data_IF_603213104506
#
_entry.id   IF_603213104506
#
_cell.length_a   1.000
_cell.length_b   1.000
_cell.length_c   1.000
_cell.angle_alpha   90.00
_cell.angle_beta   90.00
_cell.angle_gamma   90.00
#
_symmetry.space_group_name_H-M   'P 1'
#
loop_
_entity.id
_entity.type
_entity.pdbx_description
1 polymer ?
#
# COMPACT_ATOMS: atom_id res chain seq x y z
N UNK A 1 -9.55 24.40 -0.37
CA UNK A 1 -8.66 23.86 -1.68
C UNK A 1 -7.89 24.96 -2.89
N UNK A 2 -8.81 26.17 -2.81
CA UNK A 2 -7.81 27.19 -3.89
C UNK A 2 -6.94 28.10 -2.81
N UNK A 3 -7.05 28.10 -1.91
CA UNK A 3 -5.59 28.60 -0.84
C UNK A 3 -4.30 27.50 -1.24
N UNK A 4 -4.55 26.12 -0.90
CA UNK A 4 -3.73 24.91 -1.21
C UNK A 4 -3.57 25.13 -2.45
N UNK A 5 -4.13 25.07 -3.34
CA UNK A 5 -3.86 24.78 -4.77
C UNK A 5 -2.61 25.95 -5.67
N UNK A 6 -3.31 27.24 -5.22
CA UNK A 6 -2.35 27.86 -4.98
C UNK A 6 -0.65 28.27 -4.80
N UNK A 7 -0.90 27.48 -3.67
CA UNK A 7 1.08 26.96 -2.98
C UNK A 7 1.47 25.66 -3.69
N UNK A 8 1.18 25.32 -4.95
CA UNK A 8 1.24 23.57 -5.34
C UNK A 8 1.89 24.35 -6.79
N UNK A 9 3.47 24.13 -7.26
CA UNK A 9 4.59 23.59 -8.16
C UNK A 9 4.66 22.73 -8.70
N UNK A 10 4.20 22.16 -10.24
CA UNK A 10 4.81 21.70 -10.84
C UNK A 10 5.94 21.52 -11.58
N UNK A 11 7.20 20.70 -11.86
CA UNK A 11 7.96 20.75 -12.53
C UNK A 11 8.83 19.15 -12.49
N UNK A 12 9.42 18.89 -13.70
CA UNK A 12 10.16 17.89 -14.25
C UNK A 12 11.90 18.26 -14.34
N UNK A 13 12.24 19.44 -13.76
CA UNK A 13 13.79 19.87 -13.21
C UNK A 13 13.91 19.84 -11.58
N UNK A 14 14.58 18.76 -11.47
CA UNK A 14 14.89 18.22 -10.16
C UNK A 14 15.62 19.16 -9.85
N UNK A 15 16.49 20.10 -9.86
CA UNK A 15 17.13 21.08 -9.48
C UNK A 15 16.67 22.32 -8.49
N UNK A 16 15.30 22.91 -9.48
CA UNK A 16 14.27 23.50 -9.69
C UNK A 16 13.26 23.09 -8.00
N UNK A 17 13.19 21.61 -7.98
CA UNK A 17 12.04 20.94 -7.58
C UNK A 17 12.26 21.30 -6.07
N UNK A 18 13.99 21.12 -5.62
CA UNK A 18 14.47 20.67 -4.43
C UNK A 18 15.39 22.02 -4.02
N UNK A 19 15.37 23.13 -4.74
CA UNK A 19 15.81 24.06 -4.01
C UNK A 19 16.80 24.99 -2.60
N UNK A 20 14.71 24.98 -2.32
CA UNK A 20 14.60 25.57 -1.26
C UNK A 20 13.54 24.74 -0.73
N UNK A 21 13.94 23.46 -0.30
CA UNK A 21 13.46 21.96 0.29
C UNK A 21 13.75 22.18 1.79
N UNK A 22 12.75 21.85 2.35
CA UNK A 22 13.07 21.35 4.07
C UNK A 22 12.85 20.11 4.41
N UNK A 23 11.82 19.51 3.26
CA UNK A 23 12.11 17.62 3.41
C UNK A 23 11.17 17.60 1.85
N UNK A 24 12.43 16.29 1.21
CA UNK A 24 11.70 15.66 0.59
C UNK A 24 11.23 14.59 0.65
N UNK A 25 10.32 14.34 -0.14
CA UNK A 25 9.57 12.88 -0.05
C UNK A 25 9.73 12.35 -1.20
N UNK A 26 10.47 10.94 -1.30
CA UNK A 26 10.59 10.24 -2.57
C UNK A 26 9.49 8.73 -2.40
N UNK A 27 8.61 9.07 -3.86
CA UNK A 27 7.95 7.83 -4.14
C UNK A 27 7.81 7.75 -5.59
N UNK A 28 9.17 7.39 -5.93
CA UNK A 28 9.34 6.66 -7.28
C UNK A 28 9.05 5.62 -6.59
N UNK A 29 9.04 4.51 -8.36
CA UNK A 29 8.61 2.97 -8.21
C UNK A 29 9.40 2.13 -7.50
N UNK A 30 9.15 1.33 -7.18
CA UNK A 30 9.42 0.19 -5.38
C UNK A 30 10.81 -0.66 -6.23
N UNK A 31 11.75 0.23 -6.87
CA UNK A 31 12.68 -0.60 -7.92
C UNK A 31 13.47 -0.22 -7.28
N UNK A 32 14.84 -1.07 -6.78
CA UNK A 32 16.28 -0.22 -6.13
C UNK A 32 16.64 0.43 -7.09
N UNK A 33 17.23 -0.15 -8.16
CA UNK A 33 18.11 0.89 -8.84
C UNK A 33 17.79 2.44 -9.51
N UNK A 34 16.33 2.57 -9.53
CA UNK A 34 15.24 3.56 -9.79
C UNK A 34 15.27 4.70 -8.74
N UNK A 35 15.72 4.08 -7.01
CA UNK A 35 15.59 4.77 -6.37
C UNK A 35 16.84 5.19 -5.82
N UNK A 36 17.99 4.32 -6.33
CA UNK A 36 19.56 4.07 -6.37
C UNK A 36 19.53 5.93 -7.17
N UNK A 37 19.43 5.93 -8.36
CA UNK A 37 19.39 6.70 -9.67
C UNK A 37 18.91 7.98 -9.14
N UNK A 38 17.89 7.81 -8.37
CA UNK A 38 17.18 9.44 -7.92
C UNK A 38 18.34 10.05 -6.35
N UNK A 39 18.89 8.94 -6.03
CA UNK A 39 19.38 9.45 -4.72
C UNK A 39 20.82 9.93 -5.32
N UNK A 40 21.45 9.75 -6.12
CA UNK A 40 22.78 9.94 -6.33
C UNK A 40 22.41 11.01 -7.35
N UNK A 41 21.56 11.81 -8.13
CA UNK A 41 21.40 12.68 -8.66
C UNK A 41 20.82 14.44 -7.86
N UNK A 42 20.08 13.04 -6.61
CA UNK A 42 19.32 14.26 -5.25
C UNK A 42 20.78 15.33 -4.48
N UNK A 43 21.28 13.95 -4.29
CA UNK A 43 22.60 14.03 -3.36
C UNK A 43 22.79 15.58 -3.45
N UNK A 44 23.65 15.81 -4.60
CA UNK A 44 24.48 16.92 -4.81
C UNK A 44 23.38 18.62 -4.65
N UNK A 45 22.42 18.28 -5.07
CA UNK A 45 21.31 19.32 -5.40
C UNK A 45 20.78 20.15 -4.09
N UNK A 46 21.00 18.84 -2.99
CA UNK A 46 20.07 19.71 -1.61
C UNK A 46 20.82 20.17 -0.55
N UNK A 47 20.19 21.43 -0.03
CA UNK A 47 20.73 22.20 0.70
C UNK A 47 21.23 21.53 2.26
N UNK A 48 21.86 22.06 3.14
CA UNK A 48 22.63 21.02 4.03
C UNK A 48 21.57 20.70 4.98
N UNK A 49 20.62 21.83 5.22
CA UNK A 49 19.04 21.38 6.44
C UNK A 49 18.57 20.23 6.13
N UNK A 50 18.17 20.43 4.23
CA UNK A 50 16.93 19.36 4.06
C UNK A 50 17.03 17.81 4.39
N UNK A 51 15.96 17.85 4.75
CA UNK A 51 15.70 16.28 5.27
C UNK A 51 15.08 15.18 4.06
N UNK A 52 15.57 13.69 4.12
CA UNK A 52 15.39 12.90 2.79
C UNK A 52 13.87 11.82 3.62
N UNK A 53 13.16 11.70 3.09
CA UNK A 53 12.22 10.70 3.40
C UNK A 53 11.67 10.05 2.50
N UNK A 54 11.94 8.61 2.51
CA UNK A 54 11.11 7.50 1.57
C UNK A 54 9.70 7.36 1.92
N UNK A 55 8.83 7.14 1.06
CA UNK A 55 7.70 6.69 0.87
C UNK A 55 7.50 5.10 0.81
N UNK A 56 8.60 4.37 0.29
CA UNK A 56 9.13 3.03 0.14
C UNK A 56 7.78 2.24 1.07
N UNK A 57 7.06 1.29 0.49
CA UNK A 57 6.18 0.50 1.05
C UNK A 57 6.72 -1.13 1.77
N UNK A 58 8.03 -1.29 0.88
CA UNK A 58 8.64 -2.46 1.28
C UNK A 58 10.26 -2.17 1.37
N UNK A 59 10.97 -1.79 0.54
CA UNK A 59 11.90 -1.28 0.80
C UNK A 59 12.82 -1.12 2.29
N UNK A 60 13.95 -0.95 2.53
CA UNK A 60 14.66 -0.59 3.69
C UNK A 60 15.11 0.32 3.73
N UNK A 61 15.18 1.15 4.55
CA UNK A 61 16.00 2.68 4.39
C UNK A 61 17.90 2.58 4.57
N UNK A 62 18.14 1.26 5.21
CA UNK A 62 19.13 0.77 5.15
C UNK A 62 19.78 0.67 3.90
N UNK A 63 19.25 0.04 2.90
CA UNK A 63 19.54 0.11 1.53
C UNK A 63 20.32 1.32 0.73
N UNK A 64 19.18 2.54 1.22
CA UNK A 64 19.62 3.49 0.31
C UNK A 64 20.02 4.96 1.43
N UNK A 65 20.36 4.55 2.61
CA UNK A 65 21.32 5.26 3.14
C UNK A 65 22.44 6.50 2.55
N UNK A 66 23.69 5.45 2.47
CA UNK A 66 24.62 5.65 2.24
C UNK A 66 24.61 6.48 0.74
N UNK A 67 23.63 6.18 -0.33
CA UNK A 67 23.53 6.79 -1.76
C UNK A 67 22.94 8.36 -1.12
N UNK A 68 22.38 8.59 -0.54
CA UNK A 68 21.50 9.93 -0.07
C UNK A 68 22.74 11.11 -0.07
N UNK A 69 24.03 10.44 0.43
CA UNK A 69 24.96 11.22 0.57
C UNK A 69 24.59 12.26 2.02
N UNK A 70 23.65 11.77 2.69
CA UNK A 70 23.06 12.77 4.22
C UNK A 70 22.44 11.52 4.74
N UNK A 71 23.22 9.90 5.23
CA UNK A 71 22.16 9.36 5.64
C UNK A 71 21.88 9.64 7.55
N UNK A 72 22.21 10.95 8.25
CA UNK A 72 21.61 11.06 9.15
C UNK A 72 20.21 12.03 8.92
N UNK A 73 19.77 12.17 7.78
CA UNK A 73 19.22 12.92 7.90
C UNK A 73 17.85 12.61 6.64
N UNK A 74 18.39 10.81 6.71
CA UNK A 74 17.25 10.08 6.16
C UNK A 74 16.83 8.96 6.94
N UNK A 75 15.60 8.71 6.43
CA UNK A 75 15.16 7.55 7.17
C UNK A 75 13.41 7.37 5.92
N UNK A 76 12.45 6.30 6.81
CA UNK A 76 11.13 6.09 6.24
C UNK A 76 10.46 7.28 6.60
N UNK A 77 9.41 7.58 5.84
CA UNK A 77 8.22 8.10 5.96
C UNK A 77 7.15 7.61 5.39
N UNK A 78 6.44 6.25 5.89
CA UNK A 78 5.20 5.22 4.67
C UNK A 78 3.89 5.83 4.92
N UNK A 79 3.49 6.33 4.20
CA UNK A 79 1.93 6.77 4.07
C UNK A 79 1.05 5.71 3.96
N UNK A 80 -0.18 5.59 4.44
CA UNK A 80 -0.97 4.28 4.27
C UNK A 80 -1.96 4.93 2.92
N UNK A 81 -2.33 3.81 2.49
CA UNK A 81 -3.29 4.70 0.96
C UNK A 81 -4.68 5.15 1.75
N UNK A 82 -5.33 6.43 1.07
CA UNK A 82 -6.26 7.11 1.72
C UNK A 82 -6.20 7.88 2.92
N UNK A 83 -4.91 8.63 2.99
CA UNK A 83 -4.41 8.84 3.67
C UNK A 83 -5.71 9.91 5.01
N UNK A 84 -6.54 10.39 3.48
CA UNK A 84 -7.91 11.21 4.45
C UNK A 84 -8.53 10.34 5.18
N UNK A 85 -8.59 8.88 5.17
CA UNK A 85 -9.61 8.02 5.78
C UNK A 85 -8.28 7.35 6.81
N UNK A 86 -6.99 6.90 5.97
CA UNK A 86 -6.03 6.07 6.96
C UNK A 86 -5.33 7.07 7.28
N UNK A 87 -5.30 7.95 8.59
CA UNK A 87 -4.73 8.77 8.52
C UNK A 87 -3.28 8.52 9.21
N UNK A 88 -2.40 7.53 8.97
CA UNK A 88 -1.28 7.47 9.50
C UNK A 88 0.15 7.39 9.19
N UNK A 89 1.37 7.39 9.50
CA UNK A 89 2.44 7.45 8.60
C UNK A 89 3.36 6.57 9.63
N UNK A 90 3.92 5.30 8.94
CA UNK A 90 4.80 4.67 9.63
C UNK A 90 6.21 5.27 9.57
N UNK A 91 7.34 5.50 10.82
CA UNK A 91 8.56 6.07 11.12
C UNK A 91 9.45 4.93 11.19
N UNK A 92 10.53 4.84 9.70
CA UNK A 92 11.23 3.80 10.08
C UNK A 92 12.67 4.25 9.60
N UNK A 93 13.41 3.67 10.66
CA UNK A 93 14.87 4.58 10.98
C UNK A 93 16.18 2.94 10.32
N UNK A 94 16.99 4.06 9.96
CA UNK A 94 18.31 2.97 9.99
C UNK A 94 19.58 3.35 11.11
N UNK A 95 20.58 2.36 11.23
CA UNK A 95 21.34 3.06 12.42
C UNK A 95 22.13 3.90 12.36
N UNK A 96 22.37 4.72 11.07
CA UNK A 96 22.75 6.09 10.83
C UNK A 96 21.44 6.98 11.43
N UNK A 97 20.44 6.99 11.08
CA UNK A 97 19.40 7.78 11.56
C UNK A 97 19.49 8.89 12.56
N UNK A 98 19.54 10.55 12.55
CA UNK A 98 20.17 11.05 13.59
C UNK A 98 18.71 11.46 14.21
N UNK A 99 18.54 11.67 15.57
CA UNK A 99 17.24 11.72 16.33
C UNK A 99 16.74 12.98 16.10
N UNK A 100 17.14 13.77 15.52
CA UNK A 100 16.35 15.22 14.81
C UNK A 100 15.56 14.70 13.97
N UNK A 101 15.98 14.38 12.90
CA UNK A 101 15.10 13.95 12.10
C UNK A 101 14.39 13.46 12.08
N UNK A 102 14.42 12.02 13.34
CA UNK A 102 12.82 11.14 13.35
C UNK A 102 12.39 12.31 14.17
N UNK A 103 12.45 13.36 14.88
CA UNK A 103 11.55 14.65 15.94
C UNK A 103 11.12 15.10 14.59
N UNK A 104 11.77 15.83 14.01
CA UNK A 104 11.06 16.42 12.77
C UNK A 104 9.90 15.96 11.97
N UNK A 105 9.98 14.58 11.40
CA UNK A 105 9.36 13.64 10.56
C UNK A 105 8.12 13.39 11.53
N UNK A 106 8.40 12.90 12.57
CA UNK A 106 7.15 12.97 13.91
C UNK A 106 6.08 14.09 13.57
N UNK A 107 7.46 15.16 14.04
CA UNK A 107 6.29 16.78 14.00
C UNK A 107 5.62 17.12 12.85
N UNK A 108 6.41 16.84 12.03
CA UNK A 108 5.50 17.17 10.62
C UNK A 108 4.49 16.22 10.36
N UNK A 109 4.38 14.68 10.67
CA UNK A 109 3.40 13.81 10.44
C UNK A 109 2.40 14.32 11.34
N UNK A 110 2.61 14.54 12.82
CA UNK A 110 1.31 15.64 13.42
C UNK A 110 0.77 16.72 12.69
N UNK A 111 1.90 17.56 12.74
CA UNK A 111 1.28 18.97 11.95
C UNK A 111 0.07 18.83 10.57
N UNK A 112 0.29 17.47 9.63
CA UNK A 112 -0.31 17.29 8.82
C UNK A 112 -1.65 16.65 8.96
N UNK A 113 -1.89 16.14 9.97
CA UNK A 113 -3.35 15.51 10.87
C UNK A 113 -2.64 13.68 10.42
N UNK A 114 -1.79 13.41 10.42
CA UNK A 114 -1.44 12.06 10.75
C UNK A 114 -0.93 11.32 11.83
N UNK A 115 -0.91 10.45 12.00
CA UNK A 115 -0.74 9.35 13.36
C UNK A 115 0.38 8.95 13.22
N UNK A 116 1.70 9.48 13.75
CA UNK A 116 2.72 8.44 13.49
C UNK A 116 3.01 7.27 14.55
N UNK A 117 3.22 6.47 13.33
CA UNK A 117 3.74 4.96 13.94
C UNK A 117 5.20 4.81 14.15
N UNK A 118 5.52 4.74 15.07
CA UNK A 118 7.04 4.17 15.45
C UNK A 118 7.50 2.75 14.66
N UNK A 119 7.97 2.40 13.98
CA UNK A 119 8.42 1.08 13.76
C UNK A 119 10.00 0.69 14.15
N UNK A 120 9.59 -0.15 15.28
CA UNK A 120 11.27 -0.26 16.07
C UNK A 120 12.51 -0.82 15.23
N UNK A 121 12.29 -1.66 14.53
CA UNK A 121 13.42 -2.16 13.95
C UNK A 121 13.38 -2.12 12.35
N UNK A 122 14.00 -2.50 11.33
CA UNK A 122 13.78 -2.61 10.26
C UNK A 122 13.62 -3.50 9.83
N UNK A 123 12.14 -3.63 9.10
CA UNK A 123 11.04 -5.01 8.66
C UNK A 123 11.11 -4.46 7.15
N UNK A 124 11.03 -5.31 5.66
CA UNK A 124 10.24 -5.39 5.34
C UNK A 124 8.80 -5.63 5.08
N UNK A 125 7.97 -4.49 4.28
CA UNK A 125 6.98 -3.97 4.93
C UNK A 125 6.26 -3.66 5.76
N UNK A 126 6.79 -3.09 6.93
CA UNK A 126 7.09 -2.34 8.34
C UNK A 126 6.02 -3.12 9.38
N UNK A 127 4.84 -2.07 9.49
CA UNK A 127 3.91 -2.82 10.80
C UNK A 127 2.82 -3.18 9.80
N UNK A 128 2.30 -2.09 9.00
CA UNK A 128 0.86 -2.26 8.10
C UNK A 128 0.90 -3.21 6.92
N UNK A 129 1.99 -3.33 6.32
CA UNK A 129 1.75 -4.06 5.03
C UNK A 129 2.43 -5.99 5.92
N UNK A 130 3.13 -5.75 6.97
CA UNK A 130 3.03 -7.29 7.34
C UNK A 130 2.12 -7.81 7.82
N UNK A 131 0.77 -7.11 8.22
CA UNK A 131 -0.31 -8.10 8.49
C UNK A 131 -1.22 -7.67 7.66
N UNK A 132 -1.08 -6.60 6.81
CA UNK A 132 -2.09 -6.44 5.29
C UNK A 132 -1.57 -7.42 4.33
N UNK A 133 -0.21 -8.03 3.98
CA UNK A 133 -0.17 -8.79 3.01
C UNK A 133 -0.49 -10.43 3.61
N UNK A 134 -0.71 -10.57 4.88
CA UNK A 134 -0.98 -12.16 5.12
C UNK A 134 -2.35 -11.91 5.17
N UNK A 135 -3.10 -11.40 5.53
CA UNK A 135 -4.50 -11.16 4.91
C UNK A 135 -4.80 -11.11 3.87
N UNK A 136 -4.38 -10.16 2.81
CA UNK A 136 -4.61 -10.51 1.40
C UNK A 136 -3.91 -11.84 1.08
N UNK A 137 -2.91 -11.87 1.47
CA UNK A 137 -2.42 -14.00 1.18
C UNK A 137 -3.66 -14.86 1.28
N UNK A 138 -4.10 -14.19 2.74
CA UNK A 138 -5.27 -15.48 2.93
C UNK A 138 -6.40 -15.70 2.51
N UNK A 139 -7.00 -14.00 1.90
CA UNK A 139 -8.23 -14.28 1.26
C UNK A 139 -7.99 -14.85 0.03
N UNK A 140 -6.82 -14.38 -0.94
CA UNK A 140 -7.02 -14.86 -2.04
C UNK A 140 -6.43 -16.23 -2.33
N UNK A 141 -5.94 -17.16 -1.09
CA UNK A 141 -5.84 -18.69 -1.26
C UNK A 141 -7.27 -19.34 -0.75
N UNK A 142 -8.51 -18.62 -0.23
CA UNK A 142 -9.66 -19.16 0.29
C UNK A 142 -10.51 -18.97 -1.20
N UNK A 143 -10.30 -18.16 -1.91
CA UNK A 143 -10.85 -18.29 -3.23
C UNK A 143 -10.02 -18.95 -4.23
N UNK A 144 -8.78 -18.89 -4.39
CA UNK A 144 -7.99 -19.77 -5.33
C UNK A 144 -8.13 -21.48 -5.10
N UNK A 145 -8.53 -21.84 -3.85
CA UNK A 145 -8.73 -23.22 -3.54
C UNK A 145 -10.52 -23.72 -3.36
N UNK A 146 -11.41 -22.28 -3.92
CA UNK A 146 -12.98 -22.58 -4.04
C UNK A 146 -13.55 -23.08 -2.50
N UNK A 147 -12.81 -22.41 -1.77
CA UNK A 147 -13.34 -22.60 -0.05
C UNK A 147 -14.69 -21.41 -0.04
N UNK A 148 -14.58 -20.25 -0.86
CA UNK A 148 -15.68 -19.52 -0.39
C UNK A 148 -15.36 -18.08 -1.79
N UNK A 149 -16.67 -17.57 -2.27
CA UNK A 149 -16.49 -16.14 -2.89
C UNK A 149 -15.73 -15.35 -2.67
N UNK A 150 -14.90 -14.17 -3.65
CA UNK A 150 -14.49 -13.04 -3.09
C UNK A 150 -15.57 -12.69 -2.37
N UNK A 151 -16.52 -12.19 -2.39
CA UNK A 151 -17.39 -11.10 -1.72
C UNK A 151 -17.90 -11.79 -0.40
N UNK A 152 -17.94 -13.30 -0.21
CA UNK A 152 -18.24 -14.17 0.90
C UNK A 152 -16.94 -13.75 2.12
N UNK A 153 -15.78 -13.65 1.39
CA UNK A 153 -14.64 -13.07 2.31
C UNK A 153 -14.89 -11.99 2.61
N UNK A 154 -14.86 -10.77 1.57
CA UNK A 154 -14.93 -9.56 2.32
C UNK A 154 -16.32 -9.15 3.56
N UNK A 155 -17.71 -9.47 2.49
CA UNK A 155 -18.66 -9.99 3.80
C UNK A 155 -18.24 -10.65 5.10
N UNK A 156 -17.49 -11.51 5.22
CA UNK A 156 -17.43 -12.11 6.41
C UNK A 156 -16.21 -11.29 7.07
N UNK A 157 -15.47 -10.56 6.52
CA UNK A 157 -14.45 -9.68 6.92
C UNK A 157 -15.08 -8.09 7.81
N UNK A 158 -16.09 -7.93 6.85
CA UNK A 158 -16.55 -6.47 7.10
C UNK A 158 -17.50 -6.77 8.32
N UNK A 159 -18.75 -7.84 8.40
CA UNK A 159 -19.70 -8.34 9.38
C UNK A 159 -18.92 -8.13 10.73
N UNK A 160 -17.12 -9.07 10.88
CA UNK A 160 -16.14 -9.83 11.88
C UNK A 160 -15.82 -8.23 12.10
N UNK A 161 -15.62 -7.44 11.40
CA UNK A 161 -14.38 -5.97 11.63
C UNK A 161 -15.84 -4.64 11.48
N UNK A 162 -17.03 -4.78 12.44
CA UNK A 162 -17.76 -3.31 12.55
C UNK A 162 -17.11 -2.16 12.19
N UNK A 163 -17.34 -1.42 11.17
CA UNK A 163 -16.63 -0.29 10.59
C UNK A 163 -15.66 -0.12 9.11
N UNK A 164 -15.46 -1.56 8.84
CA UNK A 164 -14.60 -1.68 7.83
C UNK A 164 -15.33 -1.32 6.79
N UNK A 165 -14.77 -0.55 6.00
CA UNK A 165 -15.46 0.07 4.66
C UNK A 165 -15.19 -0.42 2.98
N UNK A 166 -14.59 -1.69 3.46
CA UNK A 166 -14.23 -2.61 2.68
C UNK A 166 -13.64 -3.78 3.10
N UNK A 167 -13.69 -5.19 2.75
CA UNK A 167 -12.98 -6.17 2.56
C UNK A 167 -11.64 -6.20 1.90
N UNK A 168 -11.29 -7.78 2.09
CA UNK A 168 -9.50 -8.10 1.74
C UNK A 168 -9.30 -7.74 -0.25
N UNK A 169 -10.44 -8.06 -0.75
CA UNK A 169 -10.67 -8.04 -2.33
C UNK A 169 -11.09 -6.45 -2.99
N UNK A 170 -11.71 -5.95 -2.30
CA UNK A 170 -11.87 -4.26 -1.67
C UNK A 170 -10.70 -3.73 -2.29
N UNK A 171 -9.96 -4.31 -0.69
CA UNK A 171 -8.29 -3.88 -0.97
C UNK A 171 -7.49 -4.19 -1.70
N UNK A 172 -7.25 -5.47 -2.28
CA UNK A 172 -6.69 -5.62 -3.48
C UNK A 172 -6.87 -4.50 -4.59
N UNK A 173 -8.20 -4.17 -5.16
CA UNK A 173 -8.59 -3.89 -6.43
C UNK A 173 -8.09 -2.18 -5.76
N UNK A 174 -8.03 -1.57 -4.66
CA UNK A 174 -7.39 -0.62 -4.70
C UNK A 174 -5.88 -0.26 -4.58
N UNK A 175 -5.21 -1.20 -3.91
CA UNK A 175 -3.93 -1.47 -4.29
C UNK A 175 -3.47 -1.34 -5.96
N UNK A 176 -4.65 -2.46 -6.61
CA UNK A 176 -4.28 -2.90 -7.73
C UNK A 176 -3.55 -3.90 -7.93
N UNK A 177 -4.16 -4.40 -9.84
CA UNK A 177 -3.62 -5.98 -9.82
C UNK A 177 -2.41 -6.45 -10.57
N UNK A 178 -1.67 -4.91 -11.04
CA UNK A 178 -0.03 -5.29 -10.96
C UNK A 178 0.43 -5.24 -9.77
N UNK A 179 0.63 -4.05 -9.17
CA UNK A 179 0.93 -4.67 -8.02
C UNK A 179 1.05 -5.78 -7.09
N UNK A 180 -0.40 -6.05 -6.61
CA UNK A 180 -0.48 -7.46 -5.92
C UNK A 180 0.36 -8.56 -6.97
N UNK A 181 0.34 -8.80 -8.01
CA UNK A 181 1.32 -9.51 -8.88
C UNK A 181 2.37 -9.29 -8.68
N UNK A 182 2.84 -8.01 -8.35
CA UNK A 182 4.15 -8.08 -8.32
C UNK A 182 4.62 -8.78 -6.95
N UNK A 183 3.51 -8.48 -5.75
CA UNK A 183 4.14 -8.62 -4.23
C UNK A 183 3.94 -10.00 -4.12
N UNK A 184 3.21 -11.00 -4.71
CA UNK A 184 2.65 -12.41 -4.71
C UNK A 184 3.78 -13.04 -5.16
N UNK A 185 4.43 -12.58 -6.43
CA UNK A 185 5.26 -13.06 -7.50
C UNK A 185 6.61 -12.73 -6.82
N UNK A 186 7.17 -12.00 -6.27
CA UNK A 186 8.20 -11.88 -5.25
C UNK A 186 8.51 -12.62 -3.83
N UNK A 187 7.30 -12.66 -3.38
CA UNK A 187 7.33 -13.32 -2.06
C UNK A 187 7.14 -14.95 -2.40
N UNK A 188 6.45 -15.46 -3.92
CA UNK A 188 6.42 -16.46 -3.79
C UNK A 188 7.43 -17.24 -4.50
N UNK A 189 8.49 -16.59 -4.95
CA UNK A 189 9.77 -16.67 -5.10
C UNK A 189 11.42 -16.83 -4.25
N UNK A 190 10.99 -15.36 -3.48
CA UNK A 190 11.98 -15.29 -2.10
C UNK A 190 11.58 -16.74 -1.44
N UNK A 191 10.33 -16.80 -0.99
CA UNK A 191 10.20 -18.17 0.27
C UNK A 191 9.63 -19.30 -0.70
N UNK A 192 10.22 -19.33 -1.40
CA UNK A 192 9.87 -20.91 -2.58
C UNK A 192 8.12 -21.53 -2.04
N UNK A 193 7.42 -20.57 -1.95
CA UNK A 193 5.96 -20.65 -1.55
C UNK A 193 5.02 -20.77 -2.43
N UNK A 194 4.84 -21.99 -3.02
CA UNK A 194 3.49 -22.53 -3.84
C UNK A 194 2.37 -21.73 -4.30
N UNK A 195 1.74 -21.35 -2.70
CA UNK A 195 0.75 -20.80 -2.57
C UNK A 195 0.75 -19.31 -3.19
N UNK A 196 1.87 -18.61 -2.83
CA UNK A 196 2.20 -17.28 -2.94
C UNK A 196 1.98 -17.42 -4.80
N UNK A 197 2.70 -18.09 -5.41
CA UNK A 197 2.97 -18.40 -6.75
C UNK A 197 1.29 -18.61 -7.24
N UNK A 198 0.52 -19.54 -6.83
CA UNK A 198 -0.60 -20.01 -7.34
C UNK A 198 -1.28 -18.53 -7.31
N UNK A 199 -1.71 -17.28 -6.28
CA UNK A 199 -2.05 -16.36 -5.99
C UNK A 199 -1.71 -15.49 -7.39
N UNK A 200 -0.55 -15.11 -7.37
CA UNK A 200 0.61 -14.72 -8.48
C UNK A 200 -0.42 -14.85 -9.81
N UNK A 201 -0.81 -16.01 -10.32
CA UNK A 201 -0.94 -16.94 -11.17
C UNK A 201 -2.66 -16.50 -11.96
N UNK A 202 -3.20 -16.61 -10.45
CA UNK A 202 -4.69 -16.58 -11.06
C UNK A 202 -5.10 -14.71 -11.51
N UNK A 203 -3.89 -14.17 -10.38
CA UNK A 203 -4.05 -12.68 -10.97
C UNK A 203 -3.41 -12.45 -12.29
N UNK A 204 -2.58 -12.81 -12.40
CA UNK A 204 -2.21 -12.61 -13.64
C UNK A 204 -3.34 -13.14 -14.95
N UNK A 205 -3.74 -14.34 -14.81
CA UNK A 205 -4.66 -14.90 -15.63
C UNK A 205 -6.15 -14.40 -16.00
N UNK A 206 -6.15 -13.80 -14.86
CA UNK A 206 -8.06 -13.23 -14.74
C UNK A 206 -8.22 -12.17 -14.77
N UNK A 207 -6.95 -11.42 -14.42
CA UNK A 207 -7.16 -9.74 -14.09
C UNK A 207 -6.26 -9.12 -15.37
N UNK A 208 -5.00 -9.21 -15.41
CA UNK A 208 -3.83 -8.89 -15.67
C UNK A 208 -4.20 -8.68 -17.71
N UNK A 209 -4.07 -10.21 -17.73
CA UNK A 209 -4.16 -10.40 -19.06
C UNK A 209 -5.38 -9.96 -20.14
N UNK A 210 -6.38 -9.52 -18.99
CA UNK A 210 -7.86 -9.01 -19.20
C UNK A 210 -7.75 -7.54 -19.63
N UNK A 211 -6.64 -7.01 -18.93
CA UNK A 211 -6.77 -5.63 -18.86
C UNK A 211 -7.33 -4.77 -17.84
N UNK A 212 -8.00 -5.62 -16.88
CA UNK A 212 -8.15 -5.02 -15.67
C UNK A 212 -6.89 -5.02 -14.46
N UNK A 213 -7.63 -3.40 -13.79
CA UNK A 213 -6.38 -2.94 -12.84
C UNK A 213 -6.57 -2.87 -11.69
N UNK A 214 -7.67 -3.14 -11.16
CA UNK A 214 -8.64 -2.31 -9.73
C UNK A 214 -9.52 -1.35 -9.71
N UNK A 215 -8.95 -0.27 -8.90
CA UNK A 215 -10.24 0.89 -8.98
C UNK A 215 -9.78 1.88 -10.20
N UNK A 216 -8.46 1.99 -10.31
CA UNK A 216 -7.87 2.76 -11.25
C UNK A 216 -8.04 2.23 -12.57
N UNK A 217 -8.27 1.01 -13.13
CA UNK A 217 -8.86 0.69 -14.83
C UNK A 217 -10.77 0.72 -14.39
N UNK A 218 -11.49 0.94 -13.85
CA UNK A 218 -12.51 0.85 -13.15
C UNK A 218 -13.04 -0.71 -13.03
N UNK A 219 -12.54 -1.33 -13.08
CA UNK A 219 -12.73 -3.12 -12.85
C UNK A 219 -11.66 -3.79 -12.38
N UNK A 220 -11.63 -4.46 -11.29
CA UNK A 220 -10.64 -5.64 -10.69
C UNK A 220 -11.86 -6.68 -10.22
N UNK A 221 -11.91 -7.05 -9.00
CA UNK A 221 -12.99 -7.57 -8.33
C UNK A 221 -14.45 -7.39 -8.57
N UNK A 222 -14.01 -6.62 -7.90
CA UNK A 222 -15.34 -5.50 -8.15
C UNK A 222 -15.60 -4.71 -9.45
N UNK A 223 -16.80 -3.74 -9.62
CA UNK A 223 -16.85 -2.89 -10.58
C UNK A 223 -16.42 -1.62 -9.81
N UNK A 224 -16.08 -0.28 -10.53
CA UNK A 224 -15.85 0.99 -9.78
C UNK A 224 -16.57 1.92 -10.93
N UNK A 225 -17.63 3.20 -10.59
CA UNK A 225 -17.53 3.27 -9.05
C UNK A 225 -17.97 2.82 -7.91
N UNK A 226 -19.28 1.78 -7.78
CA UNK A 226 -20.34 1.50 -7.14
C UNK A 226 -20.02 0.24 -7.24
N UNK A 227 -19.09 -0.57 -6.39
CA UNK A 227 -19.06 -1.99 -6.13
C UNK A 227 -19.95 -2.56 -5.26
N UNK A 228 -20.16 -3.68 -4.98
CA UNK A 228 -20.70 -4.63 -4.55
C UNK A 228 -21.36 -4.43 -3.09
N UNK A 229 -19.96 -4.01 -2.31
CA UNK A 229 -19.74 -3.84 -0.98
C UNK A 229 -20.53 -2.92 -0.59
N UNK A 230 -20.59 -1.77 -1.49
CA UNK A 230 -21.37 -0.63 -1.00
C UNK A 230 -22.59 -0.87 -0.81
N UNK A 231 -23.33 -1.43 -1.55
CA UNK A 231 -25.00 -1.84 -1.14
C UNK A 231 -25.32 -2.14 -0.14
N UNK A 232 -26.75 -1.46 0.74
CA UNK A 232 -27.07 -1.36 1.76
C UNK A 232 -27.66 -3.46 1.83
N UNK A 233 -27.48 -4.12 0.58
CA UNK A 233 -27.81 -5.28 1.17
C UNK A 233 -26.93 -6.31 1.15
N UNK A 234 -25.54 -5.66 0.88
CA UNK A 234 -24.77 -6.88 1.04
C UNK A 234 -24.03 -7.14 2.33
N UNK A 235 -24.54 -6.70 3.17
CA UNK A 235 -24.24 -6.81 4.71
C UNK A 235 -25.21 -7.49 5.61
N UNK A 236 -26.49 -7.21 4.92
CA UNK A 236 -27.27 -7.53 5.76
C UNK A 236 -28.48 -8.60 5.52
N UNK A 237 -29.08 -9.32 6.51
CA UNK A 237 -29.41 -10.84 6.18
C UNK A 237 -30.73 -10.52 5.43
N UNK A 238 -30.12 -11.87 4.37
CA UNK A 238 -31.04 -12.26 3.25
C UNK A 238 -32.48 -12.43 3.41
N UNK A 239 -33.27 -12.00 2.50
CA UNK A 239 -34.89 -11.92 2.87
C UNK A 239 -34.57 -14.10 2.35
N UNK A 240 -35.95 -14.55 2.60
CA UNK A 240 -35.93 -15.71 2.92
C UNK A 240 -36.49 -16.38 1.47
N UNK A 241 -36.60 -15.83 0.60
CA UNK A 241 -36.52 -16.01 -0.86
C UNK A 241 -35.32 -16.18 -1.29
N UNK A 242 -33.93 -15.83 -0.95
CA UNK A 242 -33.04 -15.85 -1.04
C UNK A 242 -32.13 -17.65 -0.41
N UNK A 243 -33.05 -18.24 0.42
CA UNK A 243 -32.49 -19.94 1.03
C UNK A 243 -32.37 -20.35 0.03
N UNK A 244 -32.75 -20.79 -0.83
CA UNK A 244 -32.66 -21.95 -1.98
C UNK A 244 -31.64 -21.67 -2.63
N UNK A 245 -31.55 -20.39 -3.18
CA UNK A 245 -30.42 -19.62 -3.85
C UNK A 245 -28.80 -20.16 -2.97
N UNK A 246 -28.84 -19.93 -1.79
CA UNK A 246 -27.62 -19.95 -1.35
C UNK A 246 -27.67 -21.37 -0.80
N UNK A 247 -28.57 -22.24 -0.72
CA UNK A 247 -28.52 -23.66 -0.77
C UNK A 247 -27.65 -24.61 -1.70
N UNK A 248 -27.88 -23.70 -3.05
CA UNK A 248 -27.97 -24.26 -3.91
C UNK A 248 -26.36 -24.23 -4.26
N UNK A 249 -25.76 -22.94 -3.51
CA UNK A 249 -23.95 -23.26 -3.44
C UNK A 249 -23.29 -23.87 -2.65
N UNK A 250 -24.34 -24.64 -1.62
CA UNK A 250 -23.32 -25.13 -0.67
C UNK A 250 -23.80 -26.52 -1.06
N UNK A 251 -22.34 -27.17 -1.77
CA UNK A 251 -22.36 -28.32 -1.95
C UNK A 251 -22.07 -29.93 -0.92
N UNK A 252 -23.05 -30.57 -0.92
CA UNK A 252 -22.55 -31.87 -0.01
C UNK A 252 -21.21 -32.58 -0.73
N UNK A 253 -20.50 -32.45 0.50
CA UNK A 253 -19.47 -33.03 0.75
C UNK A 253 -18.74 -34.21 -0.13
#
# INVERSE_FOLDING_TARGET
IKATRARLSFTTDLATAVAECDLVIEAVPEIPEIKTSLYTDLAPLLQPHTLIATNSSTLLPSMFAQVTGRAEKYCSLHFANYIWASNLTEIMTHEKTDRDTVKRLVQFSIEIGMVPIPVLQEKNGYVLNSWLTALLKSSMSLLVSGVATFEDVDRTYMITNRGARTGPFGMIDVVGMKTIFDIASYWGNEANDDEWLKNADYIKTNFLDKGLQGVLGGEGFYKYPNPAFQTDDFLAVPVMAKAEEITNLIKPA
#
